data_IF_117654376598
#
_entry.id   IF_117654376598
#
_cell.length_a   1.000
_cell.length_b   1.000
_cell.length_c   1.000
_cell.angle_alpha   90.00
_cell.angle_beta   90.00
_cell.angle_gamma   90.00
#
_symmetry.space_group_name_H-M   'P 1'
#
loop_
_entity.id
_entity.type
_entity.pdbx_description
1 polymer ?
#
# COMPACT_ATOMS: atom_id res chain seq x y z
N UNK A 1 64.01 -18.94 2.98
CA UNK A 1 65.46 -19.58 3.51
C UNK A 1 65.75 -18.59 4.99
N UNK A 2 66.26 -19.02 5.78
CA UNK A 2 66.52 -18.01 6.86
C UNK A 2 67.61 -16.34 7.28
N UNK A 3 67.04 -15.64 8.14
CA UNK A 3 66.98 -15.71 9.53
C UNK A 3 66.81 -14.03 10.18
N UNK A 4 66.31 -13.89 11.20
CA UNK A 4 66.19 -14.71 12.35
C UNK A 4 65.06 -13.35 13.55
N UNK A 5 64.83 -14.00 14.51
CA UNK A 5 64.27 -12.90 15.49
C UNK A 5 65.20 -12.34 16.58
N UNK A 6 64.80 -11.46 17.82
CA UNK A 6 64.44 -11.48 19.34
C UNK A 6 64.14 -10.73 19.66
N UNK A 7 62.76 -10.85 20.63
CA UNK A 7 62.04 -11.73 21.69
C UNK A 7 61.92 -10.67 22.90
N UNK A 8 60.56 -10.88 23.48
CA UNK A 8 60.49 -10.85 24.99
C UNK A 8 60.57 -9.56 25.64
N UNK A 9 60.12 -9.01 26.32
CA UNK A 9 59.00 -9.64 27.42
C UNK A 9 58.23 -8.69 28.41
N UNK A 10 57.28 -9.50 29.01
CA UNK A 10 56.25 -8.52 30.12
C UNK A 10 56.43 -7.63 31.09
N UNK A 11 55.82 -7.06 32.02
CA UNK A 11 55.44 -7.19 33.63
C UNK A 11 53.68 -7.30 33.90
N UNK A 12 53.05 -7.93 34.59
CA UNK A 12 53.80 -7.64 36.37
C UNK A 12 52.67 -7.09 37.36
N UNK A 13 51.78 -7.44 37.61
CA UNK A 13 50.92 -7.94 39.20
C UNK A 13 50.41 -6.50 39.94
N UNK A 14 49.66 -5.74 40.43
CA UNK A 14 49.00 -5.26 41.48
C UNK A 14 49.77 -5.02 42.47
N UNK A 15 49.24 -4.55 43.77
CA UNK A 15 48.16 -2.94 43.60
C UNK A 15 48.30 -1.77 45.90
N UNK A 16 47.61 -1.18 45.28
CA UNK A 16 47.09 -0.39 47.49
C UNK A 16 46.45 0.71 46.95
N UNK A 17 45.09 0.83 47.76
CA UNK A 17 44.37 1.52 48.76
C UNK A 17 44.33 3.03 48.79
N UNK A 18 43.48 3.33 48.82
CA UNK A 18 42.87 4.55 49.31
C UNK A 18 43.56 6.20 49.91
N UNK A 19 42.58 7.30 49.42
CA UNK A 19 42.08 8.04 50.57
C UNK A 19 41.14 9.30 50.30
N UNK A 20 40.28 9.66 51.05
CA UNK A 20 39.68 11.63 50.97
C UNK A 20 39.59 12.56 49.72
N UNK A 21 38.70 13.11 49.49
CA UNK A 21 37.33 13.33 50.70
C UNK A 21 35.85 14.01 50.10
N UNK A 22 34.87 14.22 50.44
CA UNK A 22 33.90 15.13 51.15
C UNK A 22 33.61 15.95 49.02
N UNK A 23 32.08 15.89 48.60
CA UNK A 23 31.08 16.34 49.50
C UNK A 23 29.87 16.19 48.97
N UNK A 24 28.66 15.64 49.61
CA UNK A 24 27.07 15.80 49.48
C UNK A 24 26.71 16.96 48.55
N UNK A 25 26.21 16.96 47.21
CA UNK A 25 25.10 17.31 46.73
C UNK A 25 24.19 16.62 45.85
N UNK A 26 22.98 15.91 46.71
CA UNK A 26 21.68 15.30 46.35
C UNK A 26 21.10 16.25 44.95
N UNK A 27 21.69 15.59 43.63
CA UNK A 27 20.50 15.69 42.29
C UNK A 27 19.27 14.41 42.59
N UNK A 28 18.32 14.72 42.45
CA UNK A 28 17.05 13.90 42.34
C UNK A 28 17.12 13.88 40.73
N UNK A 29 17.82 13.43 40.12
CA UNK A 29 17.66 13.15 38.58
C UNK A 29 16.30 11.83 38.36
N UNK A 30 14.98 12.46 38.60
CA UNK A 30 14.14 11.43 38.00
C UNK A 30 14.27 10.41 36.77
N UNK A 31 14.78 9.43 36.81
CA UNK A 31 14.91 8.82 35.24
C UNK A 31 13.28 8.97 34.66
N UNK A 32 12.66 9.85 34.93
CA UNK A 32 11.30 9.64 33.88
C UNK A 32 11.54 8.23 32.40
N UNK A 33 11.52 7.09 32.52
CA UNK A 33 11.73 6.20 31.44
C UNK A 33 10.30 6.40 30.57
N UNK A 34 10.10 7.71 29.61
CA UNK A 34 9.22 7.75 28.44
C UNK A 34 9.72 6.20 27.79
N UNK A 35 9.53 5.07 27.76
CA UNK A 35 9.02 4.30 27.06
C UNK A 35 7.05 4.92 26.48
N UNK A 36 7.22 5.59 25.43
CA UNK A 36 6.60 5.31 24.57
C UNK A 36 6.55 4.16 23.88
N UNK A 37 5.86 3.53 24.61
CA UNK A 37 5.24 2.21 23.96
C UNK A 37 5.02 2.53 22.42
N UNK A 38 5.48 2.71 21.19
CA UNK A 38 4.80 3.08 20.08
C UNK A 38 3.35 2.43 19.93
N UNK A 39 2.25 2.63 19.98
CA UNK A 39 0.98 1.71 19.78
C UNK A 39 0.77 1.76 18.16
N UNK A 40 1.15 0.51 17.90
CA UNK A 40 0.88 0.39 16.24
C UNK A 40 -0.27 0.53 15.94
N UNK A 41 -0.04 1.59 14.77
CA UNK A 41 -1.74 1.92 14.41
C UNK A 41 -2.56 0.44 13.93
N UNK A 42 -3.52 0.37 14.28
CA UNK A 42 -5.11 -0.87 14.06
C UNK A 42 -5.55 -0.38 13.19
N UNK A 43 -5.95 0.58 12.98
CA UNK A 43 -6.97 1.18 11.69
C UNK A 43 -6.46 2.36 11.19
N UNK A 44 -6.75 3.18 10.14
CA UNK A 44 -6.41 4.66 9.68
C UNK A 44 -6.35 5.99 10.78
N UNK A 45 -7.41 5.42 12.02
CA UNK A 45 -8.13 6.28 12.69
C UNK A 45 -6.81 6.65 13.68
N UNK A 46 -5.58 6.11 14.14
CA UNK A 46 -4.68 5.84 15.18
C UNK A 46 -3.58 6.17 13.96
N UNK A 47 -3.53 6.60 12.85
CA UNK A 47 -2.79 6.99 12.01
C UNK A 47 -2.50 8.52 11.85
N UNK A 48 -2.49 9.07 13.46
CA UNK A 48 -2.55 10.63 13.35
C UNK A 48 -1.34 10.74 14.18
N UNK A 49 -0.74 12.15 13.77
CA UNK A 49 0.25 12.10 14.47
C UNK A 49 -0.37 13.49 15.54
N UNK A 50 0.73 13.75 16.82
CA UNK A 50 0.14 15.16 17.94
C UNK A 50 -0.50 16.25 17.04
N UNK A 51 0.41 16.52 15.98
CA UNK A 51 -0.31 17.81 15.26
C UNK A 51 -1.42 17.62 14.44
N UNK A 52 -2.06 16.36 14.65
CA UNK A 52 -3.13 16.06 14.02
C UNK A 52 -3.31 16.11 12.41
N UNK A 53 -2.12 15.87 12.19
CA UNK A 53 -1.95 14.98 10.38
C UNK A 53 -1.70 13.81 10.35
N UNK A 54 -2.63 13.12 9.43
CA UNK A 54 -2.47 11.75 8.75
C UNK A 54 -0.99 11.12 8.49
N UNK A 55 -0.92 10.25 9.37
CA UNK A 55 1.04 10.05 8.43
C UNK A 55 0.10 8.26 8.75
N UNK A 56 0.71 7.55 7.16
CA UNK A 56 0.40 6.32 6.93
C UNK A 56 1.61 5.47 7.26
N UNK A 57 1.39 4.24 8.29
CA UNK A 57 2.60 3.02 8.35
C UNK A 57 2.44 2.43 7.26
N UNK A 58 3.53 2.11 7.01
CA UNK A 58 4.20 1.07 5.60
C UNK A 58 3.47 -0.04 6.13
N UNK A 59 3.98 -0.66 4.60
CA UNK A 59 3.53 -1.99 4.34
C UNK A 59 4.72 -2.72 4.97
N UNK A 60 4.11 -3.96 5.19
CA UNK A 60 5.58 -4.73 5.86
C UNK A 60 5.69 -6.50 5.58
N UNK A 61 4.87 -6.57 4.52
CA UNK A 61 5.74 -8.11 3.73
C UNK A 61 5.75 -7.70 2.38
N UNK A 62 7.04 -7.42 2.08
CA UNK A 62 7.79 -7.12 1.16
C UNK A 62 8.59 -8.17 0.21
N UNK A 63 7.98 -9.47 0.18
CA UNK A 63 8.64 -10.45 -0.69
C UNK A 63 8.60 -10.39 -2.35
N UNK A 64 9.21 -10.68 -2.66
CA UNK A 64 9.31 -11.03 -4.22
C UNK A 64 8.96 -12.09 -5.25
N UNK A 65 8.06 -12.21 -5.95
CA UNK A 65 8.00 -13.21 -6.87
C UNK A 65 9.00 -12.57 -8.09
N UNK A 66 9.65 -13.70 -8.47
CA UNK A 66 10.55 -13.49 -9.88
C UNK A 66 10.25 -14.80 -10.72
N UNK A 67 10.55 -14.71 -12.21
CA UNK A 67 10.45 -15.39 -13.21
C UNK A 67 11.38 -16.83 -12.77
N UNK A 68 12.96 -16.12 -12.32
CA UNK A 68 13.45 -17.40 -11.81
C UNK A 68 12.86 -18.93 -11.13
N UNK A 69 13.02 -19.60 -11.71
CA UNK A 69 12.13 -20.90 -11.45
C UNK A 69 12.89 -21.30 -9.77
N UNK A 70 14.02 -21.20 -9.55
CA UNK A 70 14.66 -21.25 -8.51
C UNK A 70 14.68 -20.27 -7.33
N UNK A 71 14.01 -19.17 -7.67
CA UNK A 71 13.14 -18.60 -6.68
C UNK A 71 12.36 -18.89 -4.95
N UNK A 72 12.54 -18.42 -4.51
CA UNK A 72 11.69 -19.05 -3.06
C UNK A 72 10.05 -18.87 -3.48
N UNK A 73 9.60 -17.70 -4.48
CA UNK A 73 8.25 -17.14 -4.98
C UNK A 73 8.35 -17.11 -6.37
N UNK A 74 8.64 -18.57 -7.05
CA UNK A 74 8.91 -18.72 -8.77
C UNK A 74 7.28 -18.16 -9.39
N UNK A 75 7.33 -17.13 -10.38
CA UNK A 75 6.44 -17.00 -11.41
C UNK A 75 5.46 -18.08 -12.22
N UNK A 76 4.44 -19.26 -11.20
CA UNK A 76 4.08 -20.36 -11.90
C UNK A 76 2.37 -20.24 -11.92
N UNK A 77 2.05 -20.44 -12.99
CA UNK A 77 0.30 -20.62 -12.62
C UNK A 77 -0.36 -21.30 -11.62
N UNK A 78 -1.20 -20.54 -11.18
CA UNK A 78 -2.06 -21.56 -10.04
C UNK A 78 -1.84 -21.49 -8.36
N UNK A 79 -0.14 -21.36 -8.40
CA UNK A 79 0.15 -21.22 -7.11
C UNK A 79 -0.26 -19.90 -5.90
N UNK A 80 -0.03 -19.07 -6.88
CA UNK A 80 -0.58 -17.49 -6.24
C UNK A 80 -2.16 -17.03 -6.30
N UNK A 81 -2.61 -16.25 -5.31
CA UNK A 81 -4.06 -15.58 -4.94
C UNK A 81 -3.79 -14.22 -4.85
N UNK A 82 -4.88 -13.50 -5.03
CA UNK A 82 -4.78 -11.93 -4.43
C UNK A 82 -5.95 -11.62 -4.06
N UNK A 83 -5.92 -11.30 -2.64
CA UNK A 83 -7.34 -10.93 -1.76
C UNK A 83 -7.52 -9.80 -1.66
N UNK A 84 -8.32 -9.45 -1.82
CA UNK A 84 -8.79 -8.11 -2.05
C UNK A 84 -9.91 -7.02 -1.46
N UNK A 85 -10.93 -5.74 -1.57
CA UNK A 85 -11.93 -5.37 -1.44
C UNK A 85 -11.84 -4.36 -2.66
N UNK A 86 -12.95 -4.69 -3.93
CA UNK A 86 -13.19 -3.55 -4.60
C UNK A 86 -13.76 -2.00 -3.79
N UNK A 87 -13.51 -1.78 -2.45
CA UNK A 87 -13.55 -0.50 -2.17
C UNK A 87 -12.10 0.11 -2.05
N UNK A 88 -11.24 -0.52 -2.39
CA UNK A 88 -10.02 -0.05 -1.61
C UNK A 88 -9.31 0.17 -2.64
N UNK A 89 -8.47 1.23 -3.21
CA UNK A 89 -8.15 1.77 -4.61
C UNK A 89 -7.00 1.18 -4.73
N UNK A 90 -6.15 1.10 -3.52
CA UNK A 90 -4.80 0.36 -3.35
C UNK A 90 -5.02 -1.16 -3.95
N UNK A 91 -6.33 -1.90 -3.57
CA UNK A 91 -6.24 -3.38 -3.86
C UNK A 91 -6.87 -3.40 -5.51
N UNK A 92 -7.43 -2.00 -5.94
CA UNK A 92 -8.03 -2.34 -7.62
C UNK A 92 -6.94 -1.62 -8.37
N UNK A 93 -5.34 -1.24 -8.33
CA UNK A 93 -4.31 -1.60 -9.30
C UNK A 93 -4.11 -2.48 -9.65
N UNK A 94 -4.20 -3.61 -8.35
CA UNK A 94 -3.74 -5.30 -8.47
C UNK A 94 -4.66 -5.90 -9.29
N UNK A 95 -5.98 -5.59 -8.99
CA UNK A 95 -7.00 -5.91 -9.91
C UNK A 95 -7.12 -5.45 -11.81
N UNK A 96 -6.50 -3.89 -12.09
CA UNK A 96 -6.38 -3.49 -13.01
C UNK A 96 -5.43 -4.48 -13.63
N UNK A 97 -3.84 -4.64 -12.98
CA UNK A 97 -2.76 -5.33 -13.50
C UNK A 97 -3.38 -6.61 -13.72
N UNK A 98 -3.97 -7.27 -12.79
CA UNK A 98 -4.36 -8.48 -13.19
C UNK A 98 -5.39 -9.11 -14.75
N UNK A 99 -6.10 -7.74 -14.93
CA UNK A 99 -6.88 -7.58 -16.39
C UNK A 99 -6.15 -7.61 -17.45
N UNK A 100 -5.34 -5.67 -17.32
CA UNK A 100 -5.10 -5.57 -18.07
C UNK A 100 -3.65 -6.73 -18.91
N UNK A 101 -2.96 -7.40 -17.74
CA UNK A 101 -2.11 -8.44 -18.09
C UNK A 101 -2.52 -9.70 -18.65
N UNK A 102 -3.70 -10.09 -18.53
CA UNK A 102 -5.01 -11.24 -18.92
C UNK A 102 -4.29 -12.16 -17.39
N UNK A 103 -3.74 -11.87 -16.76
CA UNK A 103 -3.40 -12.87 -15.75
C UNK A 103 -4.52 -13.63 -14.56
N UNK A 104 -5.69 -13.15 -15.49
CA UNK A 104 -6.69 -13.84 -14.42
C UNK A 104 -7.14 -15.04 -14.52
N UNK A 105 -6.73 -15.82 -15.84
CA UNK A 105 -6.50 -17.70 -15.75
C UNK A 105 -5.12 -18.18 -14.81
N UNK A 106 -4.70 -17.14 -14.29
CA UNK A 106 -3.01 -17.69 -13.90
C UNK A 106 -3.15 -17.32 -12.00
N UNK A 107 -3.61 -16.18 -12.24
CA UNK A 107 -3.49 -15.95 -10.51
C UNK A 107 -5.34 -15.56 -10.32
N UNK A 108 -6.20 -16.47 -9.27
CA UNK A 108 -7.15 -15.66 -8.67
C UNK A 108 -6.94 -14.41 -8.00
N UNK A 109 -8.65 -14.37 -7.58
CA UNK A 109 -8.64 -13.31 -6.51
C UNK A 109 -9.85 -13.18 -5.65
N UNK A 110 -9.84 -13.14 -4.66
CA UNK A 110 -11.32 -12.88 -3.93
C UNK A 110 -11.12 -11.77 -3.39
N UNK A 111 -12.32 -10.94 -3.63
CA UNK A 111 -13.25 -9.75 -2.84
C UNK A 111 -13.85 -10.11 -0.98
N UNK A 112 -13.27 -9.62 -0.29
CA UNK A 112 -13.98 -9.16 0.94
C UNK A 112 -15.20 -8.38 0.96
N UNK A 113 -15.71 -8.24 1.68
CA UNK A 113 -17.21 -7.58 2.09
C UNK A 113 -16.50 -5.94 2.10
N UNK A 114 -17.27 -4.67 1.21
CA UNK A 114 -16.69 -3.84 1.34
C UNK A 114 -16.84 -2.61 2.41
N UNK A 115 -17.78 -3.15 3.30
CA UNK A 115 -18.38 -2.30 4.88
C UNK A 115 -16.87 -3.22 5.86
N UNK A 116 -16.84 -2.28 6.76
CA UNK A 116 -15.43 -2.85 8.06
C UNK A 116 -16.36 -3.30 8.77
N UNK A 117 -15.97 -4.55 9.06
CA UNK A 117 -16.67 -5.35 10.59
C UNK A 117 -15.63 -5.52 11.50
N UNK A 118 -15.85 -6.02 12.62
CA UNK A 118 -15.20 -6.26 13.84
C UNK A 118 -14.57 -7.83 13.85
N UNK A 119 -13.49 -7.81 13.63
CA UNK A 119 -12.39 -8.68 13.07
C UNK A 119 -12.25 -9.65 14.36
N UNK A 120 -12.16 -9.22 15.54
CA UNK A 120 -12.97 -10.08 17.00
C UNK A 120 -13.35 -9.81 17.91
N UNK A 121 -14.43 -10.34 18.67
CA UNK A 121 -14.82 -9.80 19.66
C UNK A 121 -14.90 -8.35 20.26
N UNK A 122 -13.01 -8.74 20.75
CA UNK A 122 -12.47 -7.98 21.42
C UNK A 122 -11.95 -6.50 21.24
N UNK A 123 -12.01 -6.19 19.74
CA UNK A 123 -11.53 -5.48 19.35
C UNK A 123 -11.91 -3.97 19.30
N UNK A 124 -11.58 -2.81 19.15
CA UNK A 124 -11.78 -1.02 19.56
C UNK A 124 -11.78 -0.63 18.01
N UNK A 125 -11.79 -1.74 16.95
CA UNK A 125 -11.81 -1.28 15.63
C UNK A 125 -12.36 -2.30 14.59
N UNK A 126 -12.35 -1.91 13.65
CA UNK A 126 -13.41 -2.84 12.31
C UNK A 126 -12.14 -2.69 11.51
N UNK A 127 -12.32 -3.84 10.19
CA UNK A 127 -11.11 -4.17 9.05
C UNK A 127 -12.01 -4.94 8.04
N UNK A 128 -11.48 -5.45 7.32
CA UNK A 128 -11.50 -6.10 6.36
C UNK A 128 -12.21 -8.16 6.61
N UNK A 129 -13.63 -8.12 6.76
CA UNK A 129 -14.62 -9.41 6.41
C UNK A 129 -15.13 -10.54 5.07
N UNK A 130 -14.77 -11.54 5.72
CA UNK A 130 -14.95 -12.15 4.29
C UNK A 130 -16.64 -12.59 4.70
N UNK A 131 -17.52 -12.72 3.43
CA UNK A 131 -18.92 -13.35 3.62
C UNK A 131 -18.94 -14.71 4.41
N UNK A 132 -19.96 -15.40 4.77
CA UNK A 132 -19.85 -16.60 5.55
C UNK A 132 -20.51 -17.35 4.29
N UNK A 133 -20.99 -17.10 3.25
CA UNK A 133 -21.59 -17.52 2.20
C UNK A 133 -21.49 -16.66 0.88
N UNK A 134 -21.32 -17.09 -0.39
CA UNK A 134 -21.27 -16.66 -1.48
C UNK A 134 -22.41 -15.94 -2.25
N UNK A 135 -23.28 -15.99 -1.25
CA UNK A 135 -24.73 -14.85 -1.46
C UNK A 135 -25.32 -13.72 -0.68
N UNK A 136 -24.39 -13.88 0.21
CA UNK A 136 -24.41 -12.63 1.81
C UNK A 136 -23.90 -11.51 1.33
N UNK A 137 -22.91 -10.92 0.32
CA UNK A 137 -22.64 -9.29 -0.17
C UNK A 137 -21.93 -9.75 -1.30
N UNK A 138 -22.87 -9.00 -2.57
CA UNK A 138 -22.93 -8.73 -3.57
C UNK A 138 -21.67 -8.70 -4.30
N UNK A 139 -20.47 -9.26 -4.83
CA UNK A 139 -19.25 -9.65 -5.16
C UNK A 139 -18.22 -9.46 -3.64
N UNK A 140 -18.25 -10.00 -2.96
CA UNK A 140 -17.45 -10.81 -2.10
C UNK A 140 -17.66 -12.36 -2.06
N UNK A 141 -16.93 -12.71 -1.45
CA UNK A 141 -16.71 -13.93 -1.40
C UNK A 141 -16.08 -14.97 -0.03
N UNK A 142 -16.54 -16.08 0.15
CA UNK A 142 -15.93 -16.38 1.61
C UNK A 142 -14.56 -16.79 0.89
N UNK A 143 -13.22 -17.48 1.95
CA UNK A 143 -11.72 -17.50 1.57
C UNK A 143 -11.92 -19.04 1.12
N UNK A 144 -11.60 -19.48 0.19
CA UNK A 144 -11.59 -20.12 -0.95
C UNK A 144 -10.36 -21.26 0.07
N UNK A 145 -9.60 -21.27 0.30
CA UNK A 145 -7.90 -21.98 0.89
C UNK A 145 -8.00 -22.25 2.31
N UNK A 146 -8.03 -21.17 3.38
CA UNK A 146 -7.64 -21.24 4.87
C UNK A 146 -8.86 -21.27 5.41
N UNK A 147 -10.11 -21.20 5.26
CA UNK A 147 -11.26 -20.86 6.43
C UNK A 147 -11.07 -19.59 6.58
N UNK A 148 -10.53 -18.94 6.23
CA UNK A 148 -10.30 -17.17 7.26
C UNK A 148 -11.56 -16.51 7.21
N UNK A 149 -12.17 -16.08 8.37
CA UNK A 149 -13.47 -15.19 8.35
C UNK A 149 -12.90 -13.78 8.26
N UNK A 150 -12.06 -13.51 8.11
CA UNK A 150 -10.90 -11.78 8.21
C UNK A 150 -9.82 -11.97 7.61
N UNK A 151 -9.59 -11.13 7.02
CA UNK A 151 -7.94 -10.80 6.37
C UNK A 151 -6.86 -10.77 7.44
N UNK A 152 -7.29 -10.15 8.45
CA UNK A 152 -6.31 -10.08 9.90
C UNK A 152 -5.89 -11.63 10.24
N UNK A 153 -6.53 -12.43 10.02
CA UNK A 153 -6.53 -13.98 9.99
C UNK A 153 -5.25 -14.48 8.98
N UNK A 154 -5.30 -14.47 7.89
CA UNK A 154 -4.93 -14.32 6.61
C UNK A 154 -3.09 -14.34 7.04
N UNK A 155 -2.50 -12.54 8.35
CA UNK A 155 -1.68 -12.46 8.44
C UNK A 155 -1.18 -12.82 9.57
N UNK A 156 -2.21 -13.22 10.21
CA UNK A 156 -2.08 -14.23 11.79
C UNK A 156 -1.35 -15.70 11.51
N UNK A 157 -1.87 -16.21 10.34
CA UNK A 157 -1.22 -17.35 9.71
C UNK A 157 0.16 -17.02 8.79
N UNK A 158 0.20 -16.12 8.45
CA UNK A 158 1.86 -15.97 7.74
C UNK A 158 2.71 -15.27 9.10
N UNK A 159 2.21 -14.72 9.57
CA UNK A 159 3.05 -14.49 10.90
C UNK A 159 2.51 -14.16 12.26
N UNK A 160 2.41 -15.65 13.24
CA UNK A 160 1.52 -15.34 14.64
C UNK A 160 1.93 -14.23 15.63
N UNK A 161 3.37 -13.58 14.95
CA UNK A 161 3.73 -12.70 15.96
C UNK A 161 3.27 -10.94 15.16
N UNK A 162 2.28 -11.48 14.39
CA UNK A 162 1.93 -9.92 13.87
C UNK A 162 1.51 -8.70 14.84
N UNK A 163 1.98 -7.57 14.18
CA UNK A 163 1.48 -6.37 15.38
C UNK A 163 1.30 -5.04 14.23
N UNK A 164 1.32 -5.37 13.09
CA UNK A 164 1.10 -4.38 12.24
C UNK A 164 -0.89 -4.11 11.78
N UNK A 165 -1.04 -3.37 11.09
CA UNK A 165 -2.12 -3.43 9.76
C UNK A 165 -2.33 -4.68 9.22
N UNK A 166 -3.79 -5.24 9.32
CA UNK A 166 -3.77 -5.89 8.24
C UNK A 166 -4.70 -4.99 7.28
N UNK A 167 -3.95 -5.32 6.00
CA UNK A 167 -4.37 -4.44 4.84
C UNK A 167 -4.82 -4.92 3.68
N UNK A 168 -5.33 -5.09 2.62
CA UNK A 168 -5.46 -5.56 1.19
C UNK A 168 -4.81 -4.40 0.25
N UNK A 169 -4.41 -5.36 -0.74
CA UNK A 169 -4.05 -5.83 -1.46
C UNK A 169 -3.45 -6.98 -0.23
N UNK A 170 -3.35 -8.44 -0.65
CA UNK A 170 -2.69 -9.12 -0.04
C UNK A 170 -2.20 -10.25 -1.13
N UNK A 171 -0.90 -10.44 -1.30
CA UNK A 171 -0.39 -11.46 -2.92
C UNK A 171 0.04 -12.74 -1.78
N UNK A 172 -1.17 -13.62 -2.07
CA UNK A 172 -0.84 -14.74 -1.29
C UNK A 172 -0.17 -16.29 -1.91
N UNK A 173 0.55 -16.89 -1.17
CA UNK A 173 1.10 -18.12 -1.71
C UNK A 173 0.69 -19.21 -1.34
N UNK A 174 -0.18 -20.06 -2.06
CA UNK A 174 -1.11 -21.11 -1.53
C UNK A 174 -0.24 -22.17 -1.01
N UNK A 175 0.92 -22.54 -1.67
CA UNK A 175 2.16 -23.38 -1.36
C UNK A 175 2.08 -23.44 -0.13
N UNK A 176 3.38 -22.12 0.26
CA UNK A 176 3.63 -21.82 1.20
C UNK A 176 2.86 -20.99 2.11
N UNK A 177 1.73 -20.74 2.44
CA UNK A 177 0.28 -20.67 3.15
C UNK A 177 0.84 -19.40 3.55
N UNK A 178 1.36 -18.44 2.81
CA UNK A 178 1.98 -17.07 3.82
C UNK A 178 1.60 -15.91 2.65
N UNK A 179 1.98 -14.51 3.35
CA UNK A 179 1.78 -13.43 2.30
C UNK A 179 2.97 -12.98 1.90
N UNK A 180 3.20 -13.12 0.47
CA UNK A 180 4.13 -13.00 -0.66
C UNK A 180 4.40 -11.09 -0.37
N UNK A 181 3.83 -10.53 -0.33
CA UNK A 181 3.47 -9.23 -0.13
C UNK A 181 2.61 -8.40 -0.06
N UNK A 182 2.51 -7.25 0.66
CA UNK A 182 1.23 -6.26 0.77
C UNK A 182 1.48 -5.12 0.39
N UNK A 183 2.50 -4.76 -0.62
CA UNK A 183 2.42 -3.67 -0.95
C UNK A 183 1.97 -3.44 -2.60
N UNK A 184 0.90 -2.19 -3.13
CA UNK A 184 -0.08 -2.63 -4.18
C UNK A 184 0.68 -2.00 -4.96
N UNK A 185 2.13 -1.10 -4.58
CA UNK A 185 3.05 -0.94 -6.06
C UNK A 185 4.11 -1.43 -6.18
N UNK A 186 4.31 -2.16 -5.37
CA UNK A 186 5.28 -3.61 -5.74
C UNK A 186 4.65 -4.65 -6.63
N UNK A 187 3.74 -4.93 -5.72
CA UNK A 187 2.73 -6.25 -6.61
C UNK A 187 2.57 -6.01 -7.87
N UNK A 188 2.22 -4.43 -8.07
CA UNK A 188 1.72 -4.43 -9.63
C UNK A 188 2.96 -4.81 -10.76
N UNK A 189 4.85 -3.92 -10.10
CA UNK A 189 5.64 -4.02 -10.47
C UNK A 189 5.86 -5.76 -10.99
N UNK A 190 5.55 -6.69 -10.36
CA UNK A 190 5.68 -8.16 -10.24
C UNK A 190 4.58 -8.47 -11.27
N UNK A 191 3.40 -8.21 -11.33
CA UNK A 191 2.54 -8.84 -12.29
C UNK A 191 2.76 -8.09 -13.62
N UNK A 192 3.45 -6.87 -13.67
CA UNK A 192 4.08 -6.29 -14.92
C UNK A 192 5.53 -6.97 -15.45
N UNK A 193 6.11 -8.06 -14.85
CA UNK A 193 7.21 -8.25 -15.57
C UNK A 193 7.63 -9.82 -15.19
N UNK A 194 7.30 -10.33 -14.06
CA UNK A 194 7.45 -11.64 -14.01
C UNK A 194 6.74 -12.70 -14.09
N UNK A 195 5.67 -12.23 -14.80
CA UNK A 195 4.98 -13.00 -14.92
C UNK A 195 4.40 -13.21 -16.47
N UNK A 196 5.05 -12.53 -17.58
CA UNK A 196 5.11 -12.29 -18.54
C UNK A 196 4.91 -13.89 -19.62
N UNK A 197 5.68 -15.02 -19.49
CA UNK A 197 5.64 -16.10 -19.89
C UNK A 197 4.51 -16.62 -19.98
N UNK A 198 3.65 -16.13 -18.96
CA UNK A 198 1.99 -16.78 -18.79
C UNK A 198 1.07 -15.54 -18.85
N UNK A 199 1.33 -14.46 -19.36
CA UNK A 199 0.89 -13.18 -19.72
C UNK A 199 -0.02 -13.23 -21.01
N UNK A 200 -1.31 -13.27 -21.13
CA UNK A 200 -2.24 -13.08 -22.54
C UNK A 200 -1.74 -12.00 -22.92
N UNK A 201 -1.46 -10.97 -22.48
CA UNK A 201 -0.66 -9.36 -23.18
C UNK A 201 0.58 -9.68 -22.44
N UNK A 202 1.45 -10.32 -23.02
CA UNK A 202 2.85 -10.22 -22.55
C UNK A 202 3.97 -8.97 -22.74
N UNK A 203 3.57 -8.49 -23.98
CA UNK A 203 4.02 -7.03 -24.58
C UNK A 203 3.81 -5.61 -24.13
N UNK A 204 2.58 -5.88 -23.42
CA UNK A 204 1.80 -4.64 -22.04
C UNK A 204 2.69 -4.24 -21.43
N UNK A 205 3.68 -3.59 -21.31
CA UNK A 205 4.88 -2.71 -20.21
C UNK A 205 4.29 -1.80 -19.84
N UNK A 206 3.89 -1.46 -18.68
CA UNK A 206 3.00 -0.45 -17.54
C UNK A 206 4.50 0.38 -16.73
N UNK A 207 5.73 -0.25 -17.10
CA UNK A 207 6.72 1.04 -16.83
C UNK A 207 7.91 0.80 -17.70
N UNK A 208 7.60 1.15 -19.17
CA UNK A 208 8.38 1.20 -20.24
C UNK A 208 9.69 1.78 -19.86
N UNK A 209 10.99 1.40 -20.23
CA UNK A 209 12.41 1.92 -20.10
C UNK A 209 12.68 3.56 -20.26
N UNK A 210 11.54 3.95 -21.48
CA UNK A 210 12.10 5.25 -21.74
C UNK A 210 11.34 6.16 -21.22
N UNK A 211 10.25 5.84 -20.77
CA UNK A 211 9.10 6.52 -19.34
C UNK A 211 9.35 6.55 -18.02
N UNK A 212 10.51 5.98 -16.86
CA UNK A 212 10.85 5.61 -15.72
C UNK A 212 10.85 6.99 -15.05
N UNK A 213 11.53 7.57 -15.83
CA UNK A 213 11.77 9.11 -14.96
C UNK A 213 10.98 9.66 -14.93
N UNK A 214 9.75 10.04 -15.99
CA UNK A 214 8.47 10.87 -15.92
C UNK A 214 6.98 9.71 -15.06
N UNK A 215 7.74 8.62 -15.42
CA UNK A 215 6.36 7.64 -14.47
C UNK A 215 6.62 7.87 -13.03
N UNK A 216 7.71 7.97 -12.59
CA UNK A 216 8.46 7.93 -11.15
C UNK A 216 8.45 9.72 -10.94
N UNK A 217 8.39 10.64 -11.39
CA UNK A 217 8.10 11.81 -11.19
C UNK A 217 6.53 12.07 -10.64
N UNK A 218 5.87 11.51 -11.54
CA UNK A 218 4.27 11.77 -11.91
C UNK A 218 3.66 10.44 -10.46
N UNK A 219 4.40 9.33 -10.40
CA UNK A 219 3.65 8.72 -9.05
C UNK A 219 4.42 9.15 -7.71
N UNK A 220 5.42 10.24 -7.35
CA UNK A 220 5.59 10.76 -6.14
C UNK A 220 4.52 11.65 -6.03
N UNK A 221 4.20 12.78 -6.88
CA UNK A 221 3.17 13.92 -6.90
C UNK A 221 1.94 13.01 -6.89
N UNK A 222 1.37 11.97 -7.54
CA UNK A 222 0.10 11.23 -7.71
C UNK A 222 -0.19 10.16 -6.08
N UNK A 223 0.83 9.78 -5.77
CA UNK A 223 1.01 9.48 -4.57
C UNK A 223 0.47 10.06 -3.22
N UNK A 224 1.52 10.81 -3.23
CA UNK A 224 1.64 11.79 -1.60
C UNK A 224 0.40 13.30 -1.59
N UNK A 225 0.30 13.53 -2.64
CA UNK A 225 -0.75 14.74 -2.85
C UNK A 225 -1.83 14.32 -3.33
N UNK A 226 -2.20 13.07 -4.09
CA UNK A 226 -3.61 12.43 -4.76
C UNK A 226 -4.24 11.60 -4.15
N UNK A 227 -3.21 10.54 -4.02
CA UNK A 227 -3.98 9.00 -3.51
C UNK A 227 -4.22 9.16 -2.44
N UNK A 228 -2.82 9.47 -1.28
CA UNK A 228 -2.36 9.72 -0.17
C UNK A 228 -3.19 11.12 0.25
N UNK A 229 -3.54 12.34 -0.35
CA UNK A 229 -3.90 13.10 0.21
C UNK A 229 -5.25 13.27 0.42
N UNK A 230 -5.84 12.88 -0.61
CA UNK A 230 -7.66 12.84 -0.09
C UNK A 230 -7.96 12.00 1.50
N UNK A 231 -6.99 11.18 1.89
CA UNK A 231 -6.77 10.35 2.94
C UNK A 231 -6.35 11.67 4.21
N UNK A 232 -5.68 12.23 3.93
CA UNK A 232 -5.03 13.28 5.03
C UNK A 232 -6.02 14.13 4.71
N UNK A 233 -6.91 14.83 3.57
CA UNK A 233 -7.92 15.73 4.23
C UNK A 233 -8.61 14.55 4.71
N UNK A 234 -9.20 14.13 4.79
CA UNK A 234 -10.34 12.78 5.56
C UNK A 234 -9.85 12.73 6.92
N UNK A 235 -8.92 12.59 7.30
CA UNK A 235 -8.45 12.08 8.41
C UNK A 235 -7.71 12.92 9.47
N UNK A 236 -7.64 14.15 8.83
CA UNK A 236 -7.20 15.23 9.88
C UNK A 236 -8.07 15.57 10.86
N UNK A 237 -7.41 15.79 12.02
CA UNK A 237 -8.17 15.79 13.22
C UNK A 237 -8.05 17.58 13.68
N UNK A 238 -7.30 18.69 12.89
CA UNK A 238 -7.53 19.66 13.33
C UNK A 238 -7.56 20.28 11.89
N UNK A 239 -7.68 21.91 12.36
CA UNK A 239 -8.25 22.41 10.54
C UNK A 239 -7.09 22.57 10.03
N UNK A 240 -5.73 23.09 10.02
CA UNK A 240 -4.37 23.17 9.76
C UNK A 240 -3.71 22.40 9.09
N UNK A 241 -3.60 21.20 9.23
CA UNK A 241 -3.53 19.86 8.72
C UNK A 241 -4.20 19.98 7.41
N UNK A 242 -5.69 19.82 7.36
CA UNK A 242 -6.89 19.62 6.57
C UNK A 242 -6.74 20.67 5.66
N UNK A 243 -6.30 22.34 5.78
CA UNK A 243 -5.85 23.01 4.99
C UNK A 243 -4.74 22.97 4.22
N UNK A 244 -3.71 22.58 4.49
CA UNK A 244 -2.55 21.95 3.57
C UNK A 244 -2.92 21.07 2.52
N UNK A 245 -3.81 19.74 3.02
CA UNK A 245 -3.83 18.75 2.64
C UNK A 245 -4.68 19.32 1.31
N UNK A 246 -5.79 19.77 2.09
CA UNK A 246 -6.80 20.41 0.59
C UNK A 246 -6.97 20.94 -0.55
N UNK A 247 -5.76 22.11 0.06
CA UNK A 247 -5.05 22.90 -1.04
C UNK A 247 -3.74 22.62 -1.85
N UNK A 248 -3.26 21.86 -1.41
CA UNK A 248 -2.06 21.05 -1.85
C UNK A 248 -2.71 19.70 -2.84
N UNK A 249 -3.75 19.38 -2.70
CA UNK A 249 -4.60 18.41 -3.24
C UNK A 249 -5.42 19.01 -4.30
N UNK A 250 -5.68 20.00 -4.39
CA UNK A 250 -6.03 20.77 -5.48
C UNK A 250 -5.21 20.82 -6.71
N UNK A 251 -4.31 21.77 -5.82
CA UNK A 251 -3.24 22.51 -6.99
C UNK A 251 -2.52 21.55 -7.73
N UNK A 252 -2.59 20.02 -7.16
CA UNK A 252 -1.92 18.42 -7.89
C UNK A 252 -3.16 18.66 -9.18
N UNK A 253 -4.60 18.19 -8.46
CA UNK A 253 -5.70 18.37 -9.78
C UNK A 253 -5.15 19.20 -10.64
N UNK A 254 -5.33 20.27 -10.59
CA UNK A 254 -5.17 21.71 -11.13
C UNK A 254 -4.04 21.59 -12.36
N UNK A 255 -2.66 20.93 -11.77
CA UNK A 255 -1.73 20.74 -12.61
C UNK A 255 -1.73 19.41 -13.04
N UNK A 256 -2.53 18.05 -12.95
CA UNK A 256 -2.73 16.90 -13.82
C UNK A 256 -3.80 17.73 -14.68
N UNK A 257 -5.01 18.39 -14.75
CA UNK A 257 -5.93 19.05 -15.59
C UNK A 257 -4.96 19.30 -16.50
N UNK A 258 -3.99 20.26 -16.75
CA UNK A 258 -2.83 21.35 -17.24
C UNK A 258 -2.43 20.06 -18.32
N UNK A 259 -1.72 18.92 -17.49
CA UNK A 259 -0.99 17.95 -18.46
C UNK A 259 -1.90 17.11 -19.41
N UNK A 260 -3.03 16.90 -19.01
CA UNK A 260 -4.02 16.29 -19.65
C UNK A 260 -4.64 16.67 -20.77
N UNK A 261 -4.82 18.33 -20.85
CA UNK A 261 -5.03 18.61 -22.11
C UNK A 261 -4.07 19.29 -23.15
N UNK A 262 -3.00 18.37 -22.99
CA UNK A 262 -1.10 18.60 -24.10
C UNK A 262 -1.25 16.87 -24.41
N UNK A 263 -1.91 16.10 -23.89
CA UNK A 263 -1.81 14.82 -24.31
C UNK A 263 -2.86 13.61 -23.82
N UNK A 264 -2.75 12.42 -23.93
CA UNK A 264 -3.66 11.38 -23.60
C UNK A 264 -3.72 11.07 -22.49
N UNK A 265 -2.38 10.69 -21.75
CA UNK A 265 -1.45 9.92 -20.57
C UNK A 265 -1.44 11.11 -19.43
N UNK A 266 -0.97 10.43 -18.18
CA UNK A 266 -0.51 11.70 -17.60
C UNK A 266 1.51 11.46 -17.76
N UNK A 267 1.91 10.56 -18.60
CA UNK A 267 3.21 10.08 -18.58
C UNK A 267 3.24 10.04 -20.34
N UNK A 268 2.20 11.05 -20.95
CA UNK A 268 2.32 11.29 -22.66
C UNK A 268 1.07 10.59 -23.69
N UNK A 269 1.76 9.45 -24.07
CA UNK A 269 0.59 9.05 -25.27
C UNK A 269 1.03 7.61 -25.38
N UNK A 270 1.15 6.83 -23.94
CA UNK A 270 1.31 5.46 -23.75
C UNK A 270 0.89 5.30 -22.35
N UNK A 271 -0.15 4.16 -22.33
CA UNK A 271 -0.86 4.06 -20.51
C UNK A 271 0.45 3.41 -20.06
N UNK A 272 0.52 4.29 -18.72
CA UNK A 272 1.25 3.48 -18.12
C UNK A 272 0.95 3.36 -16.54
N UNK A 273 1.55 2.78 -15.51
CA UNK A 273 1.36 2.78 -14.36
C UNK A 273 1.10 4.06 -13.71
N UNK A 274 1.33 4.62 -13.76
CA UNK A 274 1.39 6.36 -12.97
C UNK A 274 -0.20 6.92 -13.78
N UNK A 275 -1.05 6.45 -14.61
CA UNK A 275 -2.52 6.32 -15.24
C UNK A 275 -3.17 5.54 -14.00
N UNK A 276 -2.98 4.31 -14.15
CA UNK A 276 -3.70 3.56 -13.43
C UNK A 276 -3.81 3.32 -11.78
N UNK A 277 -2.29 4.50 -11.33
CA UNK A 277 -2.21 4.97 -10.07
C UNK A 277 -3.41 5.92 -9.76
N UNK A 278 -3.13 6.79 -10.96
CA UNK A 278 -4.04 8.23 -10.35
C UNK A 278 -5.64 7.89 -10.92
N UNK A 279 -5.70 6.56 -11.59
CA UNK A 279 -7.19 6.51 -12.06
C UNK A 279 -8.02 6.03 -10.82
N UNK A 280 -7.48 4.78 -9.99
CA UNK A 280 -8.09 4.39 -8.60
C UNK A 280 -8.65 5.75 -7.48
N UNK A 281 -8.26 6.81 -7.80
CA UNK A 281 -8.36 7.85 -6.95
C UNK A 281 -9.16 8.83 -7.61
N UNK A 282 -9.18 8.92 -8.91
CA UNK A 282 -10.07 9.62 -9.76
C UNK A 282 -11.41 9.19 -9.80
N UNK A 283 -11.63 8.02 -9.95
CA UNK A 283 -12.77 7.20 -10.34
C UNK A 283 -13.93 7.32 -9.30
N UNK A 284 -13.34 7.22 -7.66
CA UNK A 284 -14.03 7.55 -6.63
C UNK A 284 -13.93 8.75 -6.01
N UNK A 285 -14.02 10.03 -7.01
CA UNK A 285 -13.17 11.03 -6.29
C UNK A 285 -15.14 11.84 -5.84
N UNK A 286 -15.61 11.69 -7.02
CA UNK A 286 -17.00 12.33 -6.34
C UNK A 286 -18.05 11.32 -5.60
N UNK A 287 -18.29 9.92 -5.83
CA UNK A 287 -18.76 9.24 -5.16
C UNK A 287 -19.03 9.16 -3.48
N UNK A 288 -17.22 9.07 -3.37
CA UNK A 288 -16.86 9.28 -1.79
C UNK A 288 -15.88 10.45 -1.68
N UNK A 289 -14.81 10.63 -2.31
CA UNK A 289 -14.06 11.61 -1.60
C UNK A 289 -14.37 13.51 -1.46
N UNK A 290 -15.16 13.81 -2.72
CA UNK A 290 -15.75 14.67 -1.85
C UNK A 290 -16.75 15.42 -0.69
N UNK A 291 -17.47 13.78 -0.24
CA UNK A 291 -18.50 14.31 0.40
C UNK A 291 -17.42 13.47 2.24
N UNK A 292 -17.37 12.48 1.78
CA UNK A 292 -16.54 11.53 3.22
C UNK A 292 -15.67 12.09 3.71
N UNK A 293 -14.21 12.77 2.38
CA UNK A 293 -12.87 13.21 2.81
C UNK A 293 -13.32 14.69 3.20
N UNK A 294 -14.26 15.40 2.35
CA UNK A 294 -14.58 16.83 2.21
C UNK A 294 -13.80 17.46 1.56
N UNK A 295 -13.02 17.02 -0.12
CA UNK A 295 -12.44 17.07 -0.95
C UNK A 295 -13.59 18.03 -2.10
N UNK A 296 -14.22 19.19 -1.01
CA UNK A 296 -15.17 19.23 -2.26
C UNK A 296 -14.98 20.96 -2.49
N UNK A 297 -13.78 21.66 -3.17
CA UNK A 297 -13.52 22.85 -3.58
C UNK A 297 -14.20 22.72 -5.35
N UNK A 298 -14.12 21.55 -5.87
CA UNK A 298 -14.72 21.24 -7.22
C UNK A 298 -15.03 19.86 -7.45
N UNK A 299 -15.64 19.47 -8.03
CA UNK A 299 -15.83 17.67 -8.64
C UNK A 299 -15.26 17.69 -9.47
N UNK A 300 -14.80 16.27 -9.37
CA UNK A 300 -14.19 15.81 -10.73
C UNK A 300 -15.01 15.66 -11.94
N UNK A 301 -15.96 15.55 -12.12
CA UNK A 301 -16.86 15.87 -13.54
C UNK A 301 -16.86 17.56 -13.76
N UNK A 302 -16.00 18.31 -12.52
CA UNK A 302 -16.16 19.62 -13.35
C UNK A 302 -14.30 20.13 -13.85
N UNK A 303 -13.90 19.37 -13.83
CA UNK A 303 -12.61 18.64 -14.80
C UNK A 303 -12.80 18.40 -16.43
N UNK A 304 -12.72 19.00 -17.13
CA UNK A 304 -12.96 18.31 -18.37
C UNK A 304 -11.96 17.34 -18.56
N UNK A 305 -10.45 17.71 -18.59
CA UNK A 305 -9.82 16.69 -19.20
C UNK A 305 -9.37 15.40 -18.02
N UNK A 306 -9.89 15.53 -17.32
CA UNK A 306 -9.67 14.74 -15.64
C UNK A 306 -10.37 13.59 -15.95
N UNK A 307 -11.80 14.25 -16.03
CA UNK A 307 -13.24 13.72 -16.54
C UNK A 307 -13.44 13.01 -17.33
N UNK A 308 -12.53 13.38 -19.11
CA UNK A 308 -12.65 12.54 -19.92
C UNK A 308 -11.14 11.98 -19.85
N UNK A 309 -10.23 11.81 -19.52
CA UNK A 309 -9.30 10.93 -19.35
C UNK A 309 -9.64 9.77 -18.26
N UNK A 310 -10.74 9.88 -17.07
CA UNK A 310 -10.80 8.87 -15.97
C UNK A 310 -12.40 8.14 -17.25
N UNK A 311 -13.21 8.44 -17.62
CA UNK A 311 -13.48 7.49 -18.62
C UNK A 311 -12.70 6.61 -19.55
N UNK A 312 -11.94 7.93 -20.30
CA UNK A 312 -10.98 6.98 -21.24
C UNK A 312 -10.20 5.74 -20.97
N UNK A 313 -10.25 5.44 -19.33
CA UNK A 313 -9.12 4.56 -18.72
C UNK A 313 -10.28 3.57 -18.24
N UNK A 314 -11.48 4.17 -18.24
CA UNK A 314 -12.72 3.42 -17.41
C UNK A 314 -13.08 2.30 -18.90
N UNK A 315 -13.10 2.95 -19.92
CA UNK A 315 -13.46 1.88 -20.87
C UNK A 315 -12.82 1.37 -21.63
N UNK A 316 -11.28 1.06 -21.34
CA UNK A 316 -10.22 0.05 -21.45
C UNK A 316 -11.20 -1.53 -21.11
N UNK A 317 -10.49 -2.07 -21.74
CA UNK A 317 -11.23 -3.64 -21.57
C UNK A 317 -10.52 -3.95 -20.66
N UNK A 318 -11.85 -4.59 -19.41
CA UNK A 318 -11.46 -5.28 -18.43
C UNK A 318 -11.24 -4.42 -17.18
N UNK A 319 -11.19 -2.80 -17.65
CA UNK A 319 -11.27 -2.02 -16.26
C UNK A 319 -12.24 -1.96 -15.71
N UNK A 320 -13.37 -1.63 -16.33
CA UNK A 320 -14.54 -1.64 -15.72
C UNK A 320 -15.24 -2.60 -15.01
N UNK A 321 -14.45 -3.97 -14.65
CA UNK A 321 -14.61 -5.04 -13.74
C UNK A 321 -13.93 -5.00 -12.40
N UNK A 322 -12.53 -4.13 -12.07
CA UNK A 322 -11.96 -3.81 -10.85
C UNK A 322 -12.23 -2.91 -10.34
N UNK A 323 -13.57 -2.62 -9.85
CA UNK A 323 -13.81 -1.56 -8.43
C UNK A 323 -15.36 -1.44 -8.75
N UNK A 324 -15.73 -1.39 -7.49
CA UNK A 324 -17.37 -1.15 -7.26
C UNK A 324 -18.34 -0.49 -7.85
N UNK A 325 -17.83 0.53 -8.42
CA UNK A 325 -18.42 1.45 -9.75
C UNK A 325 -19.09 0.69 -11.10
N UNK A 326 -20.01 -0.15 -11.46
CA UNK A 326 -20.37 -0.38 -12.49
C UNK A 326 -21.54 0.33 -13.49
N UNK A 327 -21.71 1.32 -12.34
CA UNK A 327 -22.96 2.69 -13.26
C UNK A 327 -22.83 3.96 -13.50
N UNK A 328 -21.97 4.66 -12.87
CA UNK A 328 -21.63 6.43 -13.11
C UNK A 328 -21.06 7.17 -14.05
N UNK A 329 -20.29 5.53 -14.84
CA UNK A 329 -19.53 6.22 -15.71
C UNK A 329 -19.50 5.54 -17.47
N UNK A 330 -20.97 5.35 -17.79
CA UNK A 330 -21.45 4.47 -19.02
C UNK A 330 -22.02 5.64 -19.75
#
# INVERSE_FOLDING_TARGET
>A
MLTRLPHHSSPLVFPCRLSAAAAARTLSTATGSNSTTVKMARSALDEVTDAGAFDRSPSTFRSSISRDSSARFPAVPGRYHLYVSYACPWASRCLAYLKLKGLDHAIGFTSVKPIFERTRETDDHLGWVFPATGDEEPGADPDPFNGAKTIRELYEIASPNYIGKPTVPVLWDKQLKTVVNNESSEIIRMLNTEFNEIAKNPDLDLYPAHLQTSVNEINELVYDVINNGVYKCGFAKKQGPYDEAVTRLYEALDKCEEILSRQRYICGNQLTEADVRLFVTLIRFDEVYAVHFKCNKRLLREYPNLFNYTKDIYQIPGISSTGLEKKSYR
#
